data_IF_887190645945
#
_entry.id   IF_887190645945
#
_cell.length_a   1.000
_cell.length_b   1.000
_cell.length_c   1.000
_cell.angle_alpha   90.00
_cell.angle_beta   90.00
_cell.angle_gamma   90.00
#
_symmetry.space_group_name_H-M   'P 1'
#
loop_
_entity.id
_entity.type
_entity.pdbx_description
1 polymer ?
#
# COMPACT_ATOMS: atom_id res chain seq x y z
N UNK A 1 -28.23 -62.09 28.55
CA UNK A 1 -28.13 -60.92 28.12
C UNK A 1 -29.40 -60.72 27.13
N UNK A 2 -30.73 -60.12 27.95
CA UNK A 2 -31.87 -59.22 27.32
C UNK A 2 -31.60 -58.80 26.19
N UNK A 3 -32.34 -58.83 25.39
CA UNK A 3 -32.09 -57.63 24.15
C UNK A 3 -32.19 -56.05 25.03
N UNK A 4 -32.96 -55.69 25.86
CA UNK A 4 -32.93 -54.35 26.35
C UNK A 4 -31.55 -53.72 26.38
N UNK A 5 -30.59 -54.55 27.14
CA UNK A 5 -29.00 -53.76 27.44
C UNK A 5 -28.83 -53.51 26.28
N UNK A 6 -28.37 -54.23 24.92
CA UNK A 6 -27.60 -53.69 23.74
C UNK A 6 -28.69 -52.75 23.11
N UNK A 7 -29.74 -52.60 23.52
CA UNK A 7 -30.29 -51.53 22.62
C UNK A 7 -29.96 -50.25 23.46
N UNK A 8 -30.07 -49.93 24.79
CA UNK A 8 -29.77 -48.73 25.59
C UNK A 8 -28.26 -48.55 25.76
N UNK A 9 -26.89 -49.80 25.17
CA UNK A 9 -25.78 -49.51 24.93
C UNK A 9 -25.62 -48.12 23.24
N UNK A 10 -26.27 -49.10 22.45
CA UNK A 10 -26.47 -48.48 21.12
C UNK A 10 -26.92 -47.07 21.37
N UNK A 11 -28.34 -46.72 22.14
CA UNK A 11 -28.81 -45.22 22.64
C UNK A 11 -27.71 -44.54 22.65
N UNK A 12 -26.87 -44.80 23.36
CA UNK A 12 -25.86 -44.25 24.32
C UNK A 12 -24.32 -43.29 23.31
N UNK A 13 -24.12 -44.76 22.84
CA UNK A 13 -23.24 -44.53 21.69
C UNK A 13 -23.57 -43.34 20.32
N UNK A 14 -24.81 -43.71 20.12
CA UNK A 14 -25.70 -42.52 18.89
C UNK A 14 -25.71 -41.17 19.58
N UNK A 15 -26.12 -41.05 20.85
CA UNK A 15 -26.42 -39.92 21.13
C UNK A 15 -25.12 -39.22 21.69
N UNK A 16 -24.13 -39.76 22.00
CA UNK A 16 -22.41 -39.37 21.80
C UNK A 16 -21.95 -38.81 20.67
N UNK A 17 -22.02 -39.58 19.14
CA UNK A 17 -21.71 -38.89 17.94
C UNK A 17 -22.71 -38.10 17.46
N UNK A 18 -23.86 -38.09 18.00
CA UNK A 18 -24.51 -36.79 17.23
C UNK A 18 -24.06 -35.94 17.87
N UNK A 19 -23.74 -35.83 19.52
CA UNK A 19 -23.50 -34.85 20.77
C UNK A 19 -22.05 -33.99 20.11
N UNK A 20 -21.09 -34.68 19.98
CA UNK A 20 -19.98 -34.78 18.83
C UNK A 20 -20.12 -33.96 17.88
N UNK A 21 -20.76 -34.29 16.81
CA UNK A 21 -20.96 -34.28 15.69
C UNK A 21 -21.49 -32.50 15.49
N UNK A 22 -22.19 -31.95 16.53
CA UNK A 22 -22.62 -31.02 16.83
C UNK A 22 -22.06 -29.46 17.25
N UNK A 23 -20.96 -30.23 18.12
CA UNK A 23 -19.99 -29.22 18.92
C UNK A 23 -19.20 -29.10 18.08
N UNK A 24 -18.72 -30.18 17.36
CA UNK A 24 -17.66 -30.06 16.15
C UNK A 24 -17.74 -28.68 14.66
N UNK A 25 -19.62 -28.90 14.64
CA UNK A 25 -20.34 -28.14 13.50
C UNK A 25 -20.42 -26.72 13.88
N UNK A 26 -20.51 -26.49 15.48
CA UNK A 26 -20.78 -25.00 16.19
C UNK A 26 -19.04 -24.87 15.69
N UNK A 27 -18.29 -25.45 16.06
CA UNK A 27 -16.87 -24.92 16.46
C UNK A 27 -16.33 -24.47 15.07
N UNK A 28 -16.24 -25.36 13.79
CA UNK A 28 -16.06 -25.33 12.36
C UNK A 28 -16.50 -23.94 11.66
N UNK A 29 -18.02 -24.07 12.11
CA UNK A 29 -19.00 -22.71 11.69
C UNK A 29 -18.13 -21.43 12.62
N UNK A 30 -18.10 -21.21 13.67
CA UNK A 30 -17.34 -20.67 14.61
C UNK A 30 -16.37 -19.90 13.82
N UNK A 31 -15.41 -20.75 13.33
CA UNK A 31 -14.02 -20.70 12.81
C UNK A 31 -13.96 -20.51 11.39
N UNK A 32 -15.13 -21.18 10.62
CA UNK A 32 -15.05 -20.72 9.58
C UNK A 32 -15.81 -19.08 9.15
N UNK A 33 -16.57 -18.82 10.24
CA UNK A 33 -17.16 -17.12 10.55
C UNK A 33 -16.25 -16.23 10.77
N UNK A 34 -15.71 -16.61 11.59
CA UNK A 34 -14.22 -16.09 12.42
C UNK A 34 -13.47 -15.46 10.74
N UNK A 35 -12.96 -16.25 10.46
CA UNK A 35 -12.40 -16.81 9.06
C UNK A 35 -12.34 -15.53 7.92
N UNK A 36 -14.28 -15.90 7.66
CA UNK A 36 -14.54 -15.35 6.13
C UNK A 36 -15.05 -13.59 7.22
N UNK A 37 -15.14 -13.54 8.31
CA UNK A 37 -15.40 -12.16 8.69
C UNK A 37 -13.62 -11.32 8.88
N UNK A 38 -12.44 -11.88 9.03
CA UNK A 38 -11.28 -11.40 8.94
C UNK A 38 -10.80 -11.05 6.95
N UNK A 39 -11.41 -11.91 6.25
CA UNK A 39 -11.33 -11.76 4.86
C UNK A 39 -12.04 -10.58 4.66
N UNK A 40 -13.29 -10.61 4.83
CA UNK A 40 -14.62 -9.80 4.75
C UNK A 40 -13.65 -8.22 5.09
N UNK A 41 -12.96 -7.84 6.42
CA UNK A 41 -13.24 -7.14 7.05
C UNK A 41 -11.20 -6.54 6.49
N UNK A 42 -10.47 -7.27 5.88
CA UNK A 42 -9.14 -7.10 4.95
C UNK A 42 -9.72 -6.28 3.78
N UNK A 43 -11.20 -7.09 3.29
CA UNK A 43 -11.18 -6.38 1.57
C UNK A 43 -11.47 -5.48 1.96
N UNK A 44 -12.45 -4.78 3.06
CA UNK A 44 -13.30 -3.40 3.03
C UNK A 44 -12.08 -2.63 3.59
N UNK A 45 -10.80 -3.25 4.06
CA UNK A 45 -10.18 -2.33 4.60
C UNK A 45 -8.81 -1.47 3.75
N UNK A 46 -8.77 -2.58 2.74
CA UNK A 46 -8.05 -2.50 1.34
C UNK A 46 -8.43 -1.22 0.34
N UNK A 47 -10.11 -1.81 0.22
CA UNK A 47 -10.60 -0.84 -0.58
C UNK A 47 -10.95 0.74 -0.12
N UNK A 48 -10.85 0.73 1.75
CA UNK A 48 -11.04 2.33 2.14
C UNK A 48 -9.50 3.01 2.01
N UNK A 49 -8.05 1.99 2.34
CA UNK A 49 -7.08 2.23 2.19
C UNK A 49 -6.57 3.07 0.97
N UNK A 50 -7.26 2.48 0.00
CA UNK A 50 -6.98 2.52 -1.65
C UNK A 50 -8.13 3.99 -2.14
N UNK A 51 -9.29 4.05 -1.56
CA UNK A 51 -9.80 5.54 -1.60
C UNK A 51 -8.81 6.50 -0.58
N UNK A 52 -8.65 6.08 0.23
CA UNK A 52 -7.96 7.08 1.35
C UNK A 52 -6.72 7.84 0.66
N UNK A 53 -5.85 6.94 -0.04
CA UNK A 53 -4.95 7.21 -0.96
C UNK A 53 -4.95 8.15 -2.29
N UNK A 54 -5.93 7.43 -2.39
CA UNK A 54 -6.31 8.46 -3.93
C UNK A 54 -6.95 9.99 -3.54
N UNK A 55 -7.78 9.87 -2.48
CA UNK A 55 -7.84 11.39 -1.97
C UNK A 55 -6.59 11.76 -1.23
N UNK A 56 -5.52 11.17 -1.02
CA UNK A 56 -4.11 11.95 -0.48
C UNK A 56 -3.26 12.40 -1.30
N UNK A 57 -3.52 11.51 -2.90
CA UNK A 57 -3.05 12.09 -3.68
C UNK A 57 -3.78 13.99 -4.74
N UNK A 58 -4.93 13.73 -3.95
CA UNK A 58 -5.73 14.96 -4.88
C UNK A 58 -4.89 16.40 -5.01
N UNK A 59 -5.45 17.12 -5.98
CA UNK A 59 -4.72 18.47 -6.36
C UNK A 59 -5.27 19.56 -5.22
N UNK A 60 -7.06 18.95 -4.68
CA UNK A 60 -7.55 19.49 -3.51
C UNK A 60 -6.54 19.44 -2.33
N UNK A 61 -6.12 20.49 -1.77
CA UNK A 61 -5.74 20.33 -0.07
C UNK A 61 -6.26 19.93 0.83
N UNK A 62 -7.77 20.30 0.54
CA UNK A 62 -8.54 19.77 1.63
C UNK A 62 -9.06 18.54 1.51
N UNK A 63 -9.04 17.50 0.49
CA UNK A 63 -8.80 16.26 -0.13
C UNK A 63 -8.05 15.93 0.41
N UNK A 64 -6.67 15.85 0.15
CA UNK A 64 -5.44 15.57 0.31
C UNK A 64 -5.09 15.12 1.82
N UNK A 65 -5.97 15.95 2.77
CA UNK A 65 -5.85 16.51 4.39
C UNK A 65 -6.64 15.29 4.47
N UNK A 66 -7.82 15.24 3.85
CA UNK A 66 -8.71 14.29 4.49
C UNK A 66 -8.09 12.87 4.16
N UNK A 67 -7.67 12.25 2.87
CA UNK A 67 -7.12 11.11 2.56
C UNK A 67 -5.59 10.56 3.32
N UNK A 68 -4.92 12.04 3.82
CA UNK A 68 -4.02 11.66 5.15
C UNK A 68 -4.69 11.14 6.59
N UNK A 69 -5.81 11.95 6.92
CA UNK A 69 -6.19 12.07 8.10
C UNK A 69 -6.89 10.14 8.23
N UNK A 70 -7.52 9.60 7.22
CA UNK A 70 -8.14 8.52 6.87
C UNK A 70 -7.34 7.20 6.46
N UNK A 71 -6.01 7.54 5.95
CA UNK A 71 -4.71 6.17 6.03
C UNK A 71 -4.13 6.19 7.46
N UNK A 72 -4.27 7.64 8.03
CA UNK A 72 -3.76 7.47 9.48
C UNK A 72 -4.42 6.59 10.01
N UNK A 73 -5.78 7.33 10.32
CA UNK A 73 -7.25 6.23 11.08
C UNK A 73 -6.96 4.97 11.13
N UNK A 74 -6.92 4.32 9.61
CA UNK A 74 -7.12 2.88 9.19
C UNK A 74 -5.80 2.26 9.96
N UNK A 75 -4.80 2.95 10.01
CA UNK A 75 -3.04 1.92 10.44
C UNK A 75 -3.70 1.86 12.05
N UNK A 76 -4.49 2.76 12.28
CA UNK A 76 -4.77 2.39 13.87
C UNK A 76 -5.59 1.43 14.45
N UNK A 77 -6.37 0.70 13.32
CA UNK A 77 -7.76 -0.18 13.72
C UNK A 77 -6.92 -1.72 14.47
N UNK A 78 -7.58 -1.67 15.46
CA UNK A 78 -7.02 -2.80 16.38
C UNK A 78 -6.53 -4.83 15.95
N UNK A 79 -6.97 -4.73 14.33
CA UNK A 79 -6.39 -5.70 14.21
C UNK A 79 -5.14 -5.90 12.67
N UNK A 80 -5.06 -4.57 12.53
CA UNK A 80 -3.94 -3.98 11.37
C UNK A 80 -2.54 -4.20 11.83
N UNK A 81 -1.94 -5.11 10.94
CA UNK A 81 -0.94 -5.61 11.10
C UNK A 81 0.78 -4.98 10.79
N UNK A 82 1.50 -4.97 11.05
CA UNK A 82 2.98 -4.38 11.16
C UNK A 82 3.46 -4.44 9.68
N UNK A 83 2.56 -5.50 9.05
CA UNK A 83 2.70 -5.42 7.37
C UNK A 83 1.84 -4.23 6.88
N UNK A 84 0.72 -4.11 6.89
CA UNK A 84 -0.47 -3.37 6.51
C UNK A 84 0.08 -1.65 7.23
N UNK A 85 0.59 -1.16 8.24
CA UNK A 85 1.59 -0.38 8.50
C UNK A 85 2.77 -0.06 7.71
N UNK A 86 3.36 -1.05 7.69
CA UNK A 86 4.69 -0.88 6.32
C UNK A 86 4.48 -0.56 5.20
N UNK A 87 3.32 -1.06 4.78
CA UNK A 87 2.56 -0.80 3.75
C UNK A 87 2.07 0.88 3.24
N UNK A 88 1.50 0.92 4.66
CA UNK A 88 1.22 2.51 4.60
C UNK A 88 2.35 3.76 4.49
N UNK A 89 3.20 3.16 5.26
CA UNK A 89 4.67 4.27 5.43
C UNK A 89 5.29 4.17 3.72
N UNK A 90 5.50 2.75 3.55
CA UNK A 90 6.15 2.91 2.19
C UNK A 90 5.19 3.49 1.04
N UNK A 91 3.77 3.93 0.88
CA UNK A 91 2.57 4.50 0.17
C UNK A 91 3.02 6.34 0.52
N UNK A 92 3.23 6.57 1.69
CA UNK A 92 3.62 7.45 2.33
C UNK A 92 4.83 7.97 2.07
N UNK A 93 6.02 7.38 1.95
CA UNK A 93 7.20 7.74 1.53
C UNK A 93 7.03 8.79 0.36
N UNK A 94 6.71 7.53 -0.42
CA UNK A 94 6.59 7.89 -1.72
C UNK A 94 5.67 8.96 -1.94
N UNK A 95 4.55 9.88 -0.99
CA UNK A 95 4.07 10.86 -1.12
C UNK A 95 4.61 12.35 -0.28
N UNK A 96 5.95 11.63 0.36
CA UNK A 96 6.21 12.59 1.71
C UNK A 96 7.33 13.74 1.61
N UNK A 97 7.25 14.02 -0.03
CA UNK A 97 7.37 15.26 -0.84
C UNK A 97 6.69 15.93 -0.80
N UNK A 98 5.47 15.52 -0.15
CA UNK A 98 4.01 16.94 -0.59
C UNK A 98 4.06 17.68 0.70
N UNK A 99 3.85 17.35 2.33
CA UNK A 99 3.98 18.84 2.94
C UNK A 99 4.71 18.05 4.83
N UNK A 100 5.13 19.09 5.20
CA UNK A 100 5.03 18.49 6.88
C UNK A 100 4.14 17.89 7.31
N UNK A 101 3.06 17.87 6.77
CA UNK A 101 1.81 17.31 7.70
C UNK A 101 1.69 15.30 6.81
N UNK A 102 2.25 15.08 5.67
CA UNK A 102 2.46 13.71 5.13
C UNK A 102 3.55 13.08 6.21
N UNK A 103 4.85 13.79 6.09
CA UNK A 103 6.02 13.23 6.87
C UNK A 103 5.83 13.14 8.46
N UNK A 104 4.94 13.76 8.93
CA UNK A 104 3.88 13.68 10.17
C UNK A 104 3.18 12.76 10.64
N UNK A 105 2.42 12.22 9.63
CA UNK A 105 1.87 11.00 9.68
C UNK A 105 2.30 10.04 9.22
N UNK A 106 3.60 9.63 8.29
CA UNK A 106 4.68 8.83 8.19
C UNK A 106 5.42 8.42 9.41
N UNK A 107 5.70 9.12 10.33
CA UNK A 107 6.60 9.28 11.15
C UNK A 107 5.99 8.62 12.76
N UNK A 108 4.79 8.78 12.72
CA UNK A 108 3.68 8.80 13.69
C UNK A 108 3.62 6.85 13.24
N UNK A 109 3.10 6.45 12.19
CA UNK A 109 3.26 5.27 11.97
C UNK A 109 4.21 4.10 11.65
N UNK A 110 5.47 4.97 11.18
CA UNK A 110 6.48 4.21 11.42
C UNK A 110 6.53 3.80 13.13
N UNK A 111 6.68 4.72 14.42
CA UNK A 111 6.43 4.65 15.44
C UNK A 111 5.47 3.59 15.63
N UNK A 112 4.66 3.30 15.44
CA UNK A 112 3.91 2.36 15.64
C UNK A 112 3.90 0.84 14.77
N UNK A 113 4.67 0.26 14.28
CA UNK A 113 5.59 -0.85 14.07
C UNK A 113 6.27 -1.26 15.13
N UNK A 114 5.70 -2.46 15.10
CA UNK A 114 6.11 -3.16 16.57
C UNK A 114 7.39 -3.92 16.14
N UNK A 115 7.70 -4.41 14.67
CA UNK A 115 8.86 -5.13 14.14
C UNK A 115 10.50 -3.91 14.20
N UNK A 116 11.07 -3.63 14.74
CA UNK A 116 12.16 -2.90 14.79
C UNK A 116 13.03 -2.89 13.54
N UNK A 117 13.28 -3.95 13.19
CA UNK A 117 14.29 -4.25 12.09
C UNK A 117 13.41 -3.79 10.46
N UNK A 118 12.56 -3.89 10.29
CA UNK A 118 10.98 -3.40 9.29
C UNK A 118 11.17 -1.68 9.58
N UNK A 119 10.87 -1.09 10.98
CA UNK A 119 10.96 -0.06 10.55
C UNK A 119 12.39 0.90 10.76
N UNK A 120 13.19 0.17 10.62
CA UNK A 120 14.67 0.72 10.40
C UNK A 120 14.79 0.60 8.98
N UNK A 121 14.65 -0.16 8.34
CA UNK A 121 14.82 -0.22 6.65
C UNK A 121 13.97 0.81 6.14
N UNK A 122 12.83 1.08 6.84
CA UNK A 122 11.16 1.88 6.13
C UNK A 122 11.90 3.61 6.79
N UNK A 123 12.43 3.59 7.85
CA UNK A 123 13.55 4.83 7.60
C UNK A 123 14.02 5.35 6.91
N UNK A 124 15.09 4.62 6.61
CA UNK A 124 15.96 4.77 5.86
C UNK A 124 15.75 4.45 4.45
N UNK A 125 14.50 4.48 3.75
CA UNK A 125 14.13 4.40 2.04
C UNK A 125 14.31 5.07 1.64
N UNK A 126 15.24 5.50 0.26
CA UNK A 126 15.29 6.60 -0.24
C UNK A 126 13.57 6.86 -1.07
N UNK A 127 13.63 8.42 -1.20
CA UNK A 127 11.94 9.01 -1.52
C UNK A 127 12.22 9.11 -2.64
N UNK A 128 11.72 8.38 -3.37
CA UNK A 128 12.04 7.80 -5.11
C UNK A 128 11.42 9.83 -5.42
N UNK A 129 11.73 9.44 -7.01
CA UNK A 129 11.64 10.78 -7.73
C UNK A 129 9.89 11.20 -7.87
N UNK A 130 9.67 12.63 -7.65
CA UNK A 130 7.94 13.00 -7.53
C UNK A 130 8.02 12.53 -9.41
N UNK A 131 7.24 12.12 -9.72
CA UNK A 131 6.56 12.29 -11.17
C UNK A 131 6.72 11.35 -12.20
N UNK A 132 5.85 11.60 -13.23
CA UNK A 132 5.92 10.69 -14.73
C UNK A 132 6.42 11.21 -15.32
N UNK A 133 7.01 10.29 -16.04
CA UNK A 133 7.39 10.70 -17.34
C UNK A 133 7.12 10.32 -18.47
N UNK A 134 7.00 11.60 -19.22
CA UNK A 134 6.26 11.41 -20.49
C UNK A 134 7.12 11.70 -21.69
N UNK A 135 6.79 11.05 -23.06
CA UNK A 135 7.12 11.64 -24.51
C UNK A 135 6.24 11.83 -25.14
N UNK A 136 6.87 13.26 -25.43
CA UNK A 136 5.99 13.81 -26.54
C UNK A 136 6.65 14.51 -28.34
N UNK A 137 5.71 14.93 -28.74
CA UNK A 137 5.90 15.29 -30.00
C UNK A 137 6.64 16.96 -29.99
N UNK A 138 7.56 17.39 -29.94
CA UNK A 138 7.29 18.62 -30.54
C UNK A 138 7.25 19.45 -31.30
N UNK A 139 7.06 20.65 -31.61
CA UNK A 139 6.02 21.74 -32.39
C UNK A 139 7.65 21.99 -33.17
N UNK A 140 8.46 21.32 -33.70
CA UNK A 140 9.37 21.03 -34.53
C UNK A 140 9.60 19.99 -35.17
N UNK A 141 8.35 18.93 -34.81
CA UNK A 141 8.89 17.54 -35.23
C UNK A 141 9.92 16.75 -34.63
N UNK A 142 10.68 16.93 -33.35
CA UNK A 142 11.22 15.72 -32.78
C UNK A 142 10.40 15.03 -31.83
N UNK A 143 11.32 15.00 -30.56
CA UNK A 143 10.55 14.16 -29.54
C UNK A 143 11.53 14.68 -28.60
N UNK A 144 10.79 14.77 -27.44
CA UNK A 144 11.33 15.78 -26.08
C UNK A 144 10.43 14.47 -24.81
N UNK A 145 11.26 14.34 -23.65
CA UNK A 145 10.62 14.31 -22.65
C UNK A 145 10.44 14.77 -21.64
N UNK A 146 9.49 15.13 -20.86
CA UNK A 146 9.24 15.54 -19.44
C UNK A 146 8.93 14.29 -18.74
N UNK A 147 9.33 15.35 -17.37
CA UNK A 147 8.59 14.48 -16.06
C UNK A 147 7.87 15.76 -15.04
N UNK A 148 6.46 15.15 -15.07
CA UNK A 148 5.27 15.74 -14.50
C UNK A 148 5.24 15.37 -12.88
N UNK A 149 5.03 16.13 -12.10
CA UNK A 149 4.66 15.94 -10.76
C UNK A 149 3.42 15.29 -10.33
N UNK A 150 2.93 14.88 -10.01
CA UNK A 150 1.55 14.15 -9.57
C UNK A 150 0.56 15.75 -9.28
N UNK A 151 1.17 16.77 -9.15
CA UNK A 151 0.25 18.49 -9.18
C UNK A 151 0.11 18.55 -10.58
N UNK A 152 0.55 18.12 -11.69
CA UNK A 152 0.80 18.46 -13.29
C UNK A 152 1.90 19.21 -13.77
N UNK A 153 2.51 19.69 -12.57
CA UNK A 153 3.91 20.71 -13.11
C UNK A 153 4.90 20.18 -13.38
N UNK A 154 5.50 20.45 -14.68
CA UNK A 154 6.90 19.68 -15.27
C UNK A 154 8.15 20.84 -13.83
N UNK A 155 8.55 19.35 -14.16
CA UNK A 155 9.90 19.04 -12.81
C UNK A 155 11.24 19.29 -13.87
N UNK A 156 11.12 18.75 -15.08
CA UNK A 156 12.42 18.69 -15.67
C UNK A 156 11.81 18.17 -17.21
N UNK A 157 12.62 18.80 -18.25
CA UNK A 157 12.12 18.39 -19.61
C UNK A 157 13.82 17.91 -20.28
N UNK A 158 13.69 17.25 -21.12
CA UNK A 158 14.81 16.55 -21.48
C UNK A 158 14.81 17.35 -23.01
N UNK A 159 16.29 16.87 -23.35
CA UNK A 159 16.60 17.93 -24.92
C UNK A 159 15.89 17.26 -26.37
N UNK A 160 15.71 18.20 -26.65
CA UNK A 160 14.62 17.64 -27.99
C UNK A 160 15.43 16.56 -28.71
N UNK A 161 14.93 15.45 -29.01
CA UNK A 161 15.71 14.57 -30.70
C UNK A 161 15.38 14.67 -31.90
N UNK A 162 15.83 14.19 -32.36
CA UNK A 162 15.14 13.91 -33.70
C UNK A 162 14.33 12.62 -34.23
N UNK A 163 14.98 12.02 -33.00
CA UNK A 163 13.88 10.58 -33.34
C UNK A 163 13.48 9.98 -31.67
N UNK A 164 12.19 9.43 -32.41
CA UNK A 164 11.97 8.75 -30.90
C UNK A 164 12.55 7.95 -29.99
N UNK A 165 13.44 7.51 -30.33
CA UNK A 165 14.68 5.84 -29.92
C UNK A 165 15.68 6.77 -29.25
N UNK A 166 15.99 8.53 -29.78
CA UNK A 166 17.47 9.14 -29.46
C UNK A 166 16.70 9.52 -27.42
N UNK A 167 15.21 10.18 -28.07
CA UNK A 167 14.62 10.92 -26.50
C UNK A 167 14.36 9.61 -25.60
N UNK A 168 13.99 8.40 -25.97
CA UNK A 168 14.16 7.45 -25.36
C UNK A 168 15.28 6.60 -24.09
N UNK A 169 16.36 6.86 -25.13
CA UNK A 169 17.75 6.50 -24.22
C UNK A 169 18.32 7.73 -23.64
N UNK A 170 17.95 9.22 -23.75
CA UNK A 170 18.43 9.92 -23.41
C UNK A 170 17.04 9.93 -21.50
N UNK A 171 15.71 9.77 -21.68
CA UNK A 171 14.94 9.22 -20.63
C UNK A 171 14.94 8.13 -19.58
N UNK A 172 16.01 6.89 -20.53
CA UNK A 172 16.44 5.84 -19.50
C UNK A 172 17.67 6.61 -18.76
N UNK A 173 18.71 7.07 -19.19
CA UNK A 173 19.95 8.16 -18.25
C UNK A 173 19.32 9.03 -17.11
N UNK A 174 18.13 9.46 -17.66
CA UNK A 174 17.95 10.71 -16.73
C UNK A 174 16.62 9.85 -15.41
N UNK A 175 15.98 8.60 -15.97
CA UNK A 175 15.75 8.18 -14.94
C UNK A 175 16.49 7.45 -14.17
N UNK A 176 18.09 7.14 -14.16
CA UNK A 176 18.97 6.60 -13.16
C UNK A 176 19.69 8.14 -12.58
N UNK A 177 19.57 8.66 -13.20
CA UNK A 177 20.19 9.99 -12.17
C UNK A 177 19.24 10.40 -11.08
N UNK A 178 17.91 10.50 -11.87
CA UNK A 178 16.83 11.24 -10.90
C UNK A 178 16.25 10.49 -9.84
N UNK A 179 16.44 8.89 -10.51
CA UNK A 179 15.87 7.98 -9.12
C UNK A 179 16.74 7.87 -8.34
N UNK A 180 17.99 7.85 -8.37
CA UNK A 180 19.33 7.60 -7.35
C UNK A 180 19.72 9.16 -6.15
N UNK A 181 19.25 10.04 -6.19
CA UNK A 181 19.61 11.20 -5.24
C UNK A 181 20.53 11.53 -5.13
N UNK A 182 21.99 11.05 -6.27
CA UNK A 182 22.93 11.73 -6.46
C UNK A 182 22.78 12.82 -7.24
N UNK A 183 22.96 14.53 -6.75
CA UNK A 183 22.86 15.48 -7.23
C UNK A 183 24.71 15.43 -7.65
N UNK A 184 24.69 15.37 -9.39
CA UNK A 184 25.80 15.79 -9.67
C UNK A 184 25.76 17.33 -10.38
N UNK A 185 26.58 18.08 -9.39
CA UNK A 185 26.87 19.51 -9.68
C UNK A 185 27.95 19.43 -11.01
N UNK A 186 27.27 19.99 -11.92
CA UNK A 186 28.61 20.07 -12.77
C UNK A 186 28.61 21.57 -12.70
N UNK A 187 29.26 22.09 -12.83
CA UNK A 187 30.03 24.00 -12.69
C UNK A 187 30.62 23.87 -14.01
N UNK A 188 30.07 24.67 -14.82
CA UNK A 188 30.90 25.07 -16.41
C UNK A 188 31.97 26.07 -15.96
N UNK A 189 33.41 26.45 -15.95
CA UNK A 189 34.21 27.03 -15.73
C UNK A 189 33.95 28.18 -17.50
#
# INVERSE_FOLDING_TARGET
MTHSEATLLAAIIAAVVAGGGLIWSIISFVLVRRAQRATDAREQWAQRFEQAHALALSADAREARTGLMLIEALTKEQWVTDEDRATAVSVLSALSHTDAATAGVRAGILGDIANRDIAAVLAEAPVGPKGRFEVFADVVGGYCWRLRAANGEVLAVGEPAQTKAAALRSLEQARRHLGGGETVTVSDN
#
